data_IF_998349749643
#
_entry.id   IF_998349749643
#
_cell.length_a   1.000
_cell.length_b   1.000
_cell.length_c   1.000
_cell.angle_alpha   90.00
_cell.angle_beta   90.00
_cell.angle_gamma   90.00
#
_symmetry.space_group_name_H-M   'P 1'
#
loop_
_entity.id
_entity.type
_entity.pdbx_description
1 polymer ?
#
# COMPACT_ATOMS: atom_id res chain seq x y z
N UNK A 1 17.62 41.75 12.79
CA UNK A 1 18.36 40.83 11.35
C UNK A 1 18.83 40.12 12.84
N UNK A 2 18.61 39.22 13.36
CA UNK A 2 19.44 37.87 14.70
C UNK A 2 20.61 37.73 13.66
N UNK A 3 21.64 37.88 14.05
CA UNK A 3 22.42 36.58 13.26
C UNK A 3 22.90 35.02 13.34
N UNK A 4 22.91 34.60 12.46
CA UNK A 4 23.38 33.28 12.10
C UNK A 4 23.84 32.36 13.23
N UNK A 5 24.97 32.85 14.05
CA UNK A 5 24.96 32.74 15.29
C UNK A 5 23.85 32.10 16.74
N UNK A 6 23.48 32.90 16.71
CA UNK A 6 22.52 32.80 17.87
C UNK A 6 21.11 31.48 17.29
N UNK A 7 21.15 31.40 16.46
CA UNK A 7 19.98 30.22 15.83
C UNK A 7 20.46 28.79 16.16
N UNK A 8 21.66 28.64 15.75
CA UNK A 8 22.65 27.53 15.63
C UNK A 8 22.75 26.88 17.26
N UNK A 9 23.19 27.86 17.91
CA UNK A 9 23.63 28.07 19.32
C UNK A 9 22.22 27.65 20.34
N UNK A 10 20.97 28.17 19.51
CA UNK A 10 20.01 27.94 20.74
C UNK A 10 19.23 26.00 20.23
N UNK A 11 19.64 25.95 19.05
CA UNK A 11 19.48 24.52 18.63
C UNK A 11 20.52 22.98 19.29
N UNK A 12 21.57 23.91 19.62
CA UNK A 12 22.35 22.89 20.16
C UNK A 12 21.79 22.86 21.57
N UNK A 13 21.64 24.19 22.13
CA UNK A 13 20.70 24.23 23.88
C UNK A 13 19.77 23.05 23.81
N UNK A 14 18.79 23.42 22.70
CA UNK A 14 17.81 22.39 22.81
C UNK A 14 17.87 20.78 22.64
N UNK A 15 18.84 20.73 21.73
CA UNK A 15 19.24 18.99 22.07
C UNK A 15 20.03 18.48 22.98
N UNK A 16 20.86 19.17 23.20
CA UNK A 16 21.65 19.27 25.01
C UNK A 16 20.26 19.29 25.83
N UNK A 17 18.88 20.15 26.14
CA UNK A 17 18.00 19.25 26.93
C UNK A 17 17.34 18.21 26.53
N UNK A 18 17.30 17.88 24.97
CA UNK A 18 16.64 16.73 25.14
C UNK A 18 17.69 15.11 25.68
N UNK A 19 18.48 15.39 25.83
CA UNK A 19 20.02 14.35 25.79
C UNK A 19 19.32 14.51 27.92
N UNK A 20 19.35 15.29 28.06
CA UNK A 20 19.44 15.12 29.83
C UNK A 20 17.99 14.55 30.39
N UNK A 21 16.79 15.26 29.38
CA UNK A 21 15.84 14.80 29.89
C UNK A 21 15.49 13.13 29.76
N UNK A 22 16.51 12.20 28.48
CA UNK A 22 16.25 11.02 28.05
C UNK A 22 17.20 10.34 29.61
N UNK A 23 18.23 10.98 29.48
CA UNK A 23 19.21 10.50 30.93
C UNK A 23 18.34 10.51 32.45
N UNK A 24 17.77 11.77 32.90
CA UNK A 24 16.83 11.87 33.74
C UNK A 24 15.50 10.54 33.96
N UNK A 25 14.55 10.30 32.64
CA UNK A 25 14.03 9.47 32.40
C UNK A 25 14.81 7.67 32.64
N UNK A 26 15.61 7.84 31.85
CA UNK A 26 16.53 6.17 32.55
C UNK A 26 16.95 6.10 33.76
N UNK A 27 17.26 6.76 34.17
CA UNK A 27 17.41 7.24 36.10
C UNK A 27 16.09 6.77 36.38
N UNK A 28 15.41 7.24 36.19
CA UNK A 28 13.96 7.12 37.23
C UNK A 28 13.06 5.85 36.65
N UNK A 29 13.20 5.08 35.45
CA UNK A 29 12.46 4.43 35.18
C UNK A 29 13.22 3.18 34.76
N UNK A 30 14.68 3.30 34.77
CA UNK A 30 15.47 1.81 34.46
C UNK A 30 15.28 1.35 33.02
N UNK A 31 16.32 2.02 31.74
CA UNK A 31 15.69 0.93 30.89
C UNK A 31 15.99 -0.10 30.47
N UNK A 32 15.62 -0.88 29.87
CA UNK A 32 16.22 -2.32 29.42
C UNK A 32 17.18 -2.48 28.14
N UNK A 33 17.88 -2.70 28.18
CA UNK A 33 19.19 -3.21 27.27
C UNK A 33 18.71 -3.51 25.79
N UNK A 34 17.36 -4.35 25.88
CA UNK A 34 16.89 -4.26 24.35
C UNK A 34 16.36 -3.30 24.12
N UNK A 35 15.60 -2.44 24.79
CA UNK A 35 14.91 -1.08 24.85
C UNK A 35 15.70 -0.19 23.69
N UNK A 36 16.72 0.05 24.50
CA UNK A 36 18.39 0.53 24.37
C UNK A 36 19.09 0.46 23.04
N UNK A 37 18.79 -0.99 22.50
CA UNK A 37 19.39 -1.63 21.45
C UNK A 37 18.58 -1.05 20.32
N UNK A 38 17.44 -1.29 20.89
CA UNK A 38 16.23 -1.27 19.64
C UNK A 38 16.64 0.67 19.27
N UNK A 39 16.72 1.31 19.97
CA UNK A 39 16.58 2.81 19.72
C UNK A 39 17.82 3.07 18.86
N UNK A 40 19.03 2.62 19.90
CA UNK A 40 20.40 2.95 18.86
C UNK A 40 20.39 2.42 17.43
N UNK A 41 19.75 1.07 17.12
CA UNK A 41 19.70 0.79 15.85
C UNK A 41 18.44 1.42 14.86
N UNK A 42 17.55 1.70 15.52
CA UNK A 42 17.01 2.95 14.65
C UNK A 42 17.64 4.32 14.79
N UNK A 43 18.18 4.57 14.91
CA UNK A 43 19.52 6.37 15.10
C UNK A 43 20.30 5.82 14.15
N UNK A 44 20.95 4.26 13.90
CA UNK A 44 21.89 4.44 12.90
C UNK A 44 21.50 4.19 11.69
N UNK A 45 20.43 3.58 11.55
CA UNK A 45 19.44 3.33 10.39
C UNK A 45 19.12 5.12 9.20
N UNK A 46 19.26 6.28 10.05
CA UNK A 46 18.54 7.19 9.40
C UNK A 46 19.33 7.71 8.35
N UNK A 47 19.46 7.39 7.08
CA UNK A 47 20.13 8.18 6.04
C UNK A 47 19.78 9.53 5.49
N UNK A 48 18.38 10.16 6.10
CA UNK A 48 17.69 11.12 5.15
C UNK A 48 17.40 11.98 6.03
N UNK A 49 17.46 13.45 5.76
CA UNK A 49 16.39 13.96 6.89
C UNK A 49 15.70 14.58 7.35
N UNK A 50 14.26 13.62 6.27
CA UNK A 50 12.70 13.65 6.63
C UNK A 50 12.68 12.07 7.45
N UNK A 51 13.89 11.46 7.53
CA UNK A 51 13.77 10.35 8.25
C UNK A 51 13.95 10.87 9.71
N UNK A 52 15.26 11.68 9.95
CA UNK A 52 15.11 12.14 11.08
C UNK A 52 13.87 12.79 11.54
N UNK A 53 14.09 13.71 11.26
CA UNK A 53 12.25 14.72 11.03
C UNK A 53 11.19 14.18 11.54
N UNK A 54 11.22 12.60 10.70
CA UNK A 54 9.72 11.47 11.14
C UNK A 54 10.22 11.30 12.37
N UNK A 55 11.73 10.71 12.71
CA UNK A 55 11.77 9.90 14.13
C UNK A 55 11.56 11.04 15.24
N UNK A 56 11.76 11.90 14.56
CA UNK A 56 11.45 13.06 16.15
C UNK A 56 10.36 13.19 16.78
N UNK A 57 9.07 13.83 15.22
CA UNK A 57 7.99 13.87 15.54
C UNK A 57 7.34 12.36 15.90
N UNK A 58 8.01 11.34 16.02
CA UNK A 58 6.97 9.86 16.54
C UNK A 58 8.00 9.30 17.64
N UNK A 59 9.14 9.98 17.81
CA UNK A 59 9.85 9.55 18.78
C UNK A 59 10.35 7.67 18.62
N UNK A 60 10.48 7.72 17.76
CA UNK A 60 11.05 6.52 16.85
C UNK A 60 9.44 5.39 16.56
N UNK A 61 8.45 5.72 17.69
CA UNK A 61 7.36 5.02 17.47
C UNK A 61 6.65 4.98 15.48
N UNK A 62 6.80 3.44 14.74
CA UNK A 62 5.84 3.54 13.97
C UNK A 62 4.59 3.65 14.62
N UNK A 63 3.49 4.92 14.70
CA UNK A 63 2.25 4.84 14.86
C UNK A 63 1.99 3.98 13.64
N UNK A 64 1.87 2.47 13.46
CA UNK A 64 1.34 1.93 12.36
C UNK A 64 0.29 2.82 11.79
N UNK A 65 -0.07 3.66 10.77
CA UNK A 65 -1.59 3.72 10.50
C UNK A 65 -2.31 2.54 10.78
N UNK A 66 -2.90 2.52 11.22
CA UNK A 66 -3.47 0.99 11.82
C UNK A 66 -4.77 1.53 10.37
N UNK A 67 -4.59 0.59 9.90
CA UNK A 67 -5.53 0.59 9.03
C UNK A 67 -6.27 -0.93 9.30
N UNK A 68 -7.75 -0.29 9.67
CA UNK A 68 -8.49 -1.05 10.58
C UNK A 68 -8.92 -2.52 10.03
N UNK A 69 -9.24 -3.74 10.06
CA UNK A 69 -9.48 -4.09 9.25
C UNK A 69 -10.97 -4.18 8.32
N UNK A 70 -10.79 -3.83 7.17
CA UNK A 70 -12.36 -3.04 6.07
C UNK A 70 -11.66 -1.71 6.07
N UNK A 71 -10.66 -1.00 6.50
CA UNK A 71 -10.37 0.27 6.12
C UNK A 71 -9.77 0.28 4.47
N UNK A 72 -9.25 -0.93 3.89
CA UNK A 72 -8.99 -0.92 3.13
C UNK A 72 -10.29 -1.68 2.09
N UNK A 73 -11.03 -0.67 1.09
CA UNK A 73 -12.59 -0.66 1.07
C UNK A 73 -12.24 -2.33 0.24
N UNK A 74 -12.55 -3.16 0.81
CA UNK A 74 -13.07 -4.53 0.56
C UNK A 74 -14.22 -4.47 -0.68
N UNK A 75 -13.79 -3.32 -1.55
CA UNK A 75 -15.16 -3.35 -2.87
C UNK A 75 -14.82 -4.33 -3.17
N UNK A 76 -15.89 -5.18 -4.31
CA UNK A 76 -15.80 -6.02 -5.05
C UNK A 76 -14.65 -5.71 -6.18
N UNK A 77 -14.12 -6.91 -6.33
CA UNK A 77 -12.82 -6.25 -7.08
C UNK A 77 -13.16 -5.11 -8.21
N UNK A 78 -12.13 -4.23 -7.95
CA UNK A 78 -12.06 -3.25 -8.67
C UNK A 78 -12.05 -2.89 -9.92
N UNK A 79 -12.21 -2.53 -11.01
CA UNK A 79 -12.46 -2.56 -12.34
C UNK A 79 -11.22 -3.03 -12.91
N UNK A 80 -9.90 -3.06 -12.17
CA UNK A 80 -8.47 -3.38 -12.48
C UNK A 80 -8.46 -5.38 -12.34
N UNK A 81 -9.20 -5.57 -11.32
CA UNK A 81 -9.10 -7.06 -11.77
C UNK A 81 -10.09 -8.05 -12.32
N UNK A 82 -10.80 -6.96 -13.23
CA UNK A 82 -11.91 -7.42 -13.59
C UNK A 82 -11.26 -7.51 -15.34
N UNK A 83 -10.08 -6.58 -15.29
CA UNK A 83 -9.27 -6.47 -16.59
C UNK A 83 -8.65 -8.26 -17.13
N UNK A 84 -8.53 -8.52 -18.35
CA UNK A 84 -8.12 -10.02 -18.99
C UNK A 84 -6.67 -9.58 -19.09
N UNK A 85 -5.96 -10.66 -19.36
CA UNK A 85 -4.48 -10.33 -19.26
C UNK A 85 -3.29 -9.20 -19.82
N UNK A 86 -4.17 -8.65 -20.99
CA UNK A 86 -3.77 -7.76 -21.80
C UNK A 86 -4.48 -5.87 -21.63
N UNK A 87 -5.00 -5.88 -20.78
CA UNK A 87 -5.51 -4.74 -20.16
C UNK A 87 -4.36 -3.59 -19.07
N UNK A 88 -3.40 -3.08 -19.42
CA UNK A 88 -2.47 -2.13 -18.65
C UNK A 88 -3.20 -1.07 -18.03
N UNK A 89 -2.71 -1.25 -16.61
CA UNK A 89 -2.83 0.17 -15.83
C UNK A 89 -3.69 1.44 -16.49
N UNK A 90 -3.04 2.04 -17.72
CA UNK A 90 -3.34 2.78 -18.05
C UNK A 90 -3.99 3.02 -19.19
N UNK A 91 -5.00 1.83 -19.52
CA UNK A 91 -6.27 2.18 -20.37
C UNK A 91 -7.48 2.21 -19.95
N UNK A 92 -7.86 3.87 -20.26
CA UNK A 92 -9.46 4.53 -19.63
C UNK A 92 -10.62 3.81 -19.52
N UNK A 93 -10.27 2.91 -20.90
CA UNK A 93 -12.07 2.05 -21.33
C UNK A 93 -11.30 1.15 -21.41
N UNK A 94 -11.94 0.29 -20.13
CA UNK A 94 -12.09 -1.33 -20.63
C UNK A 94 -13.54 -1.34 -21.61
N UNK A 95 -13.51 -2.08 -22.47
CA UNK A 95 -14.14 -2.32 -23.43
C UNK A 95 -15.22 -2.97 -22.88
N UNK A 96 -16.42 -2.23 -22.26
CA UNK A 96 -17.50 -2.95 -21.47
C UNK A 96 -18.21 -1.88 -22.40
N UNK A 97 -19.54 -2.69 -23.04
CA UNK A 97 -20.57 -2.23 -23.63
C UNK A 97 -21.24 -3.13 -24.82
N UNK A 98 -22.06 -2.97 -25.63
CA UNK A 98 -22.78 -3.21 -26.90
C UNK A 98 -21.49 -3.05 -27.70
N UNK A 99 -20.85 -4.16 -28.72
CA UNK A 99 -19.72 -4.01 -29.82
C UNK A 99 -20.52 -2.47 -30.44
N UNK A 100 -19.26 -1.94 -31.37
CA UNK A 100 -19.57 -1.00 -32.20
C UNK A 100 -20.39 -1.67 -33.36
N UNK A 101 -21.41 -0.73 -34.07
CA UNK A 101 -22.21 -1.19 -35.12
C UNK A 101 -21.37 -1.81 -36.05
N UNK A 102 -21.15 -2.85 -36.62
CA UNK A 102 -20.53 -3.53 -37.60
C UNK A 102 -19.22 -4.29 -37.53
N UNK A 103 -19.19 -4.35 -35.95
CA UNK A 103 -18.16 -5.61 -35.35
C UNK A 103 -18.91 -6.38 -35.43
N UNK A 104 -18.54 -7.84 -35.34
CA UNK A 104 -19.09 -9.24 -36.03
C UNK A 104 -19.13 -9.48 -34.25
N UNK A 105 -20.45 -9.74 -33.66
CA UNK A 105 -20.38 -10.31 -32.44
C UNK A 105 -20.47 -11.67 -32.41
N UNK A 106 -19.84 -12.38 -31.19
CA UNK A 106 -19.61 -13.90 -31.09
C UNK A 106 -21.07 -14.52 -31.14
N UNK A 107 -21.56 -15.09 -31.97
CA UNK A 107 -22.88 -15.77 -32.48
C UNK A 107 -23.10 -16.64 -31.16
N UNK A 108 -24.23 -16.34 -30.81
CA UNK A 108 -24.45 -17.69 -29.22
C UNK A 108 -24.62 -18.68 -29.88
N UNK A 109 -24.72 -19.85 -29.64
CA UNK A 109 -25.37 -21.30 -29.79
C UNK A 109 -26.73 -21.05 -29.82
N UNK A 110 -26.95 -22.09 -31.19
CA UNK A 110 -28.65 -22.56 -31.42
C UNK A 110 -28.75 -23.24 -30.12
N UNK A 111 -29.57 -22.93 -29.46
CA UNK A 111 -30.05 -24.36 -27.97
C UNK A 111 -31.48 -25.21 -28.83
N UNK A 112 -30.90 -26.14 -29.56
CA UNK A 112 -31.64 -27.15 -30.18
C UNK A 112 -30.78 -28.32 -30.03
N UNK A 113 -31.66 -29.75 -29.77
CA UNK A 113 -31.02 -30.62 -29.43
C UNK A 113 -30.69 -31.72 -31.00
N UNK A 114 -31.41 -31.25 -31.60
CA UNK A 114 -31.17 -32.08 -33.11
C UNK A 114 -29.61 -31.48 -33.59
N UNK A 115 -29.63 -30.13 -33.54
CA UNK A 115 -28.61 -29.53 -34.29
C UNK A 115 -27.20 -30.01 -33.66
N UNK A 116 -27.10 -30.01 -32.11
CA UNK A 116 -26.20 -30.34 -31.17
C UNK A 116 -25.60 -31.72 -31.71
N UNK A 117 -26.73 -32.72 -31.69
CA UNK A 117 -26.14 -34.43 -32.25
C UNK A 117 -25.83 -34.18 -33.55
N UNK A 118 -25.95 -33.75 -34.47
CA UNK A 118 -25.46 -33.79 -35.77
C UNK A 118 -24.19 -32.75 -35.88
N UNK A 119 -23.88 -32.00 -35.23
CA UNK A 119 -22.38 -31.32 -35.42
C UNK A 119 -21.46 -31.52 -34.01
N UNK A 120 -21.55 -32.80 -33.25
CA UNK A 120 -20.91 -33.32 -32.39
C UNK A 120 -20.53 -32.17 -31.27
N UNK A 121 -21.46 -30.81 -31.30
CA UNK A 121 -21.25 -29.95 -30.45
C UNK A 121 -21.19 -30.46 -28.52
N UNK A 122 -20.18 -29.87 -27.68
CA UNK A 122 -20.33 -30.52 -26.00
C UNK A 122 -21.30 -29.77 -25.45
N UNK A 123 -22.18 -30.54 -24.81
CA UNK A 123 -22.86 -29.74 -24.23
C UNK A 123 -22.97 -29.08 -22.95
N UNK A 124 -21.43 -29.67 -22.10
CA UNK A 124 -21.11 -28.47 -20.98
C UNK A 124 -20.76 -27.27 -21.31
N UNK A 125 -20.78 -26.39 -20.79
CA UNK A 125 -20.19 -25.53 -20.59
C UNK A 125 -19.09 -25.91 -19.95
N UNK A 126 -17.03 -25.26 -20.39
CA UNK A 126 -16.17 -25.58 -19.60
C UNK A 126 -16.19 -24.66 -18.68
N UNK A 127 -16.96 -25.27 -17.48
CA UNK A 127 -16.43 -24.24 -16.05
C UNK A 127 -14.83 -24.69 -15.84
N UNK A 128 -14.36 -23.54 -16.24
CA UNK A 128 -12.82 -23.63 -16.17
C UNK A 128 -12.41 -22.87 -17.02
N UNK A 129 -12.03 -22.12 -17.25
CA UNK A 129 -10.33 -21.16 -17.90
C UNK A 129 -10.22 -19.63 -17.02
N UNK A 130 -9.88 -19.95 -15.83
CA UNK A 130 -9.62 -19.00 -14.99
C UNK A 130 -9.89 -19.37 -13.33
N UNK A 131 -10.01 -20.43 -12.89
CA UNK A 131 -9.67 -20.75 -12.00
C UNK A 131 -8.25 -21.30 -11.24
#
# INVERSE_FOLDING_TARGET
MPSPSTTQQRKEDLISYVIECLKACDKKFGSSKSGLNKIAQRLNKISSVGQWEKFLHTAGSCIHIRNRSGSTIKVQPTSIARRGPRITKGCKRVPAGRPPTGVASSKKRKHSLSSNINLPQPNAKLHGSGH
#
